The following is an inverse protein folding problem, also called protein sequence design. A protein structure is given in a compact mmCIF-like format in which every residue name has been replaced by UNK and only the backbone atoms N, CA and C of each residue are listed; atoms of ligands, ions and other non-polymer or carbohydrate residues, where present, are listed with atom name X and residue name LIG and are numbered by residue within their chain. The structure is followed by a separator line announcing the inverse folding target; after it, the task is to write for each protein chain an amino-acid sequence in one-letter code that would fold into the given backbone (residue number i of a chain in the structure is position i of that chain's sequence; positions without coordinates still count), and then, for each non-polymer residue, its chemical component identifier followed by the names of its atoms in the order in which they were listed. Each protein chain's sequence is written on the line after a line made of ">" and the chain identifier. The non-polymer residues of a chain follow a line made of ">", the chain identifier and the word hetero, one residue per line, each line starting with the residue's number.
data_IF_189059688206
#
_entry.id   IF_189059688206
#
_cell.length_a   1.000
_cell.length_b   1.000
_cell.length_c   1.000
_cell.angle_alpha   90.00
_cell.angle_beta   90.00
_cell.angle_gamma   90.00
#
_symmetry.space_group_name_H-M   'P 1'
#
loop_
_entity.id
_entity.type
_entity.pdbx_description
1 polymer ?
#
# COMPACT_ATOMS: atom_id res chain seq x y z
N UNK A 1 15.25 -11.54 5.74
CA UNK A 1 14.35 -12.13 4.62
C UNK A 1 14.19 -10.78 3.41
N UNK A 2 14.23 -10.81 2.58
CA UNK A 2 13.99 -10.17 1.51
C UNK A 2 12.34 -9.55 1.45
N UNK A 3 12.24 -8.06 1.03
CA UNK A 3 10.92 -8.08 1.48
C UNK A 3 10.16 -8.00 -0.52
N UNK A 4 8.75 -8.83 -0.33
CA UNK A 4 8.72 -8.84 -1.56
C UNK A 4 7.83 -7.92 -2.42
N UNK A 5 7.38 -6.97 -1.64
CA UNK A 5 6.44 -5.94 -1.72
C UNK A 5 6.87 -4.71 -0.57
N UNK A 6 6.87 -3.75 -1.39
CA UNK A 6 6.39 -1.96 -0.51
C UNK A 6 5.43 -1.38 -0.57
N UNK A 7 4.63 -0.87 0.11
CA UNK A 7 3.30 -0.34 0.02
C UNK A 7 3.69 1.39 -0.08
N UNK A 8 3.36 2.02 -0.54
CA UNK A 8 3.70 3.14 -0.26
C UNK A 8 2.71 4.03 -0.02
N UNK A 9 2.76 4.62 1.19
CA UNK A 9 1.03 5.68 1.71
C UNK A 9 1.26 7.02 1.77
N UNK A 10 1.19 7.66 0.82
CA UNK A 10 1.40 9.23 0.78
C UNK A 10 0.28 9.81 1.46
N UNK A 11 0.78 10.62 2.93
CA UNK A 11 0.07 10.94 3.39
C UNK A 11 0.32 12.64 3.69
N UNK A 12 -1.12 13.13 3.92
CA UNK A 12 -1.09 14.88 4.06
C UNK A 12 -2.84 15.30 4.68
N UNK A 13 -2.55 15.90 5.93
CA UNK A 13 -3.51 15.96 6.43
C UNK A 13 -5.12 14.50 6.54
N UNK A 14 -4.50 13.29 6.82
CA UNK A 14 -5.26 12.35 6.48
C UNK A 14 -5.98 11.78 7.78
N UNK A 15 -5.73 12.41 9.27
CA UNK A 15 -5.96 11.83 10.49
C UNK A 15 -7.36 10.81 11.34
N UNK A 16 -8.33 11.01 9.74
CA UNK A 16 -9.48 10.98 9.86
C UNK A 16 -9.61 9.04 8.88
N UNK A 17 -8.63 9.09 8.08
CA UNK A 17 -8.80 7.91 7.62
C UNK A 17 -7.12 6.72 7.59
N UNK A 18 -6.20 7.38 8.31
CA UNK A 18 -5.50 6.86 8.23
C UNK A 18 -5.17 5.47 8.98
N UNK A 19 -5.67 5.56 10.27
CA UNK A 19 -5.73 4.16 10.88
C UNK A 19 -6.55 3.23 10.35
N UNK A 20 -7.44 3.17 10.02
CA UNK A 20 -8.03 2.36 8.76
C UNK A 20 -7.24 2.24 7.31
N UNK A 21 -6.66 2.95 7.15
CA UNK A 21 -5.51 2.29 5.94
C UNK A 21 -4.90 1.86 6.75
N UNK A 22 -4.05 2.24 7.84
CA UNK A 22 -2.79 0.96 8.41
C UNK A 22 -3.57 -0.11 9.06
N UNK A 23 -4.70 -0.19 9.80
CA UNK A 23 -4.70 -1.44 10.43
C UNK A 23 -5.29 -2.46 9.27
N UNK A 24 -5.45 -2.32 7.97
CA UNK A 24 -5.86 -2.87 7.04
C UNK A 24 -4.43 -3.63 6.51
N UNK A 25 -3.48 -3.53 6.48
CA UNK A 25 -2.24 -4.12 6.48
C UNK A 25 -1.67 -5.20 7.52
N UNK A 26 -1.94 -5.57 8.71
CA UNK A 26 -1.60 -6.08 9.89
C UNK A 26 -2.56 -7.94 9.56
N UNK A 27 -1.83 -8.51 8.89
CA UNK A 27 -1.57 -10.15 8.30
C UNK A 27 -0.90 -10.53 9.01
N UNK A 28 -0.96 -11.45 9.95
CA UNK A 28 0.40 -12.10 10.59
C UNK A 28 1.49 -13.07 10.10
N UNK A 29 0.79 -13.43 8.74
CA UNK A 29 1.31 -14.65 7.94
C UNK A 29 2.32 -13.55 6.75
N UNK A 30 1.92 -12.09 6.51
CA UNK A 30 2.24 -11.40 5.27
C UNK A 30 4.01 -10.57 6.19
N UNK A 31 3.77 -10.30 6.97
CA UNK A 31 4.25 -8.97 7.42
C UNK A 31 5.75 -9.08 7.60
N UNK A 32 6.49 -10.21 7.59
CA UNK A 32 8.02 -10.71 7.19
C UNK A 32 8.20 -10.30 5.71
N UNK A 33 7.32 -10.29 4.53
CA UNK A 33 7.77 -10.44 3.56
C UNK A 33 7.25 -8.70 2.70
N UNK A 34 6.81 -7.84 3.44
CA UNK A 34 5.90 -6.37 3.19
C UNK A 34 6.53 -5.87 3.96
N UNK A 35 6.47 -4.71 3.58
CA UNK A 35 6.81 -3.18 3.97
C UNK A 35 6.10 -2.06 3.50
N UNK A 36 5.75 -1.08 4.77
CA UNK A 36 4.42 0.02 4.69
C UNK A 36 5.24 0.86 5.09
N UNK A 37 5.56 1.89 3.59
CA UNK A 37 6.37 3.18 3.92
C UNK A 37 5.46 4.16 3.71
N UNK A 38 5.37 4.88 5.37
CA UNK A 38 4.26 6.01 5.26
C UNK A 38 4.78 7.50 4.94
N UNK A 39 4.28 8.00 3.84
CA UNK A 39 5.34 9.36 3.88
C UNK A 39 4.25 10.54 4.23
N UNK A 40 4.94 10.92 5.75
CA UNK A 40 4.17 12.50 5.58
C UNK A 40 4.41 13.68 5.58
N UNK A 41 3.65 14.21 3.78
CA UNK A 41 4.00 15.52 2.97
C UNK A 41 3.87 16.73 4.39
N UNK A 42 4.29 16.59 5.37
CA UNK A 42 4.65 17.70 6.17
C UNK A 42 2.96 18.54 6.69
N UNK A 43 2.22 17.18 6.94
CA UNK A 43 0.90 17.34 7.70
C UNK A 43 0.48 18.43 9.28
N UNK A 44 -0.02 19.01 9.22
CA UNK A 44 -0.68 19.62 10.15
C UNK A 44 -1.52 19.54 11.41
N UNK A 45 -2.30 18.07 11.16
CA UNK A 45 -2.95 17.50 11.91
C UNK A 45 -2.54 16.61 12.76
N UNK A 46 -3.38 15.70 13.27
CA UNK A 46 -2.28 14.00 13.99
C UNK A 46 -1.75 12.90 12.80
N UNK A 47 -1.77 13.21 11.88
CA UNK A 47 -1.30 12.86 10.48
C UNK A 47 0.03 11.31 11.39
N UNK A 48 0.73 12.68 11.29
CA UNK A 48 2.40 11.92 11.68
C UNK A 48 2.05 11.23 13.02
N UNK A 49 1.39 11.35 14.16
CA UNK A 49 1.71 11.11 15.36
C UNK A 49 0.53 9.47 15.29
N UNK A 50 -0.05 9.43 14.20
CA UNK A 50 -0.48 8.23 14.24
C UNK A 50 0.08 7.10 13.59
N UNK A 51 0.95 7.66 12.71
CA UNK A 51 1.67 6.56 11.43
C UNK A 51 3.17 6.49 12.22
N UNK A 52 3.56 7.29 13.40
CA UNK A 52 4.55 7.13 14.27
C UNK A 52 4.18 6.18 15.58
N UNK A 53 2.72 6.27 15.72
CA UNK A 53 2.44 4.87 16.89
C UNK A 53 2.58 3.67 16.52
N UNK A 54 2.08 3.32 14.95
CA UNK A 54 1.77 2.68 14.17
C UNK A 54 3.70 2.04 13.96
N UNK A 55 4.40 2.47 13.69
CA UNK A 55 5.33 2.34 13.50
C UNK A 55 6.39 1.75 14.68
N UNK A 56 6.04 2.47 15.72
CA UNK A 56 6.27 2.14 17.38
C UNK A 56 5.56 0.87 17.85
N UNK A 57 4.54 0.40 17.19
CA UNK A 57 4.05 -0.71 17.47
C UNK A 57 4.41 -1.78 16.41
N UNK A 58 4.59 -1.64 15.33
CA UNK A 58 4.88 -2.19 14.14
C UNK A 58 6.26 -2.06 13.98
N UNK A 59 7.66 -2.55 14.31
CA UNK A 59 8.38 -1.68 13.65
C UNK A 59 9.01 -2.76 12.16
N UNK A 60 8.93 -3.48 12.40
CA UNK A 60 8.94 -4.67 11.59
C UNK A 60 8.36 -4.54 10.20
N UNK A 61 7.08 -3.73 9.96
CA UNK A 61 6.18 -3.47 8.82
C UNK A 61 6.23 -2.11 8.45
N UNK A 62 5.85 -1.56 9.25
CA UNK A 62 6.14 -0.25 9.06
C UNK A 62 6.92 1.12 9.29
N UNK A 63 7.20 1.93 8.12
CA UNK A 63 8.40 3.44 8.07
C UNK A 63 7.60 3.73 7.97
N UNK A 64 8.51 5.47 8.84
CA UNK A 64 7.70 6.66 8.46
C UNK A 64 8.80 7.64 7.87
N UNK A 65 8.57 8.33 7.10
CA UNK A 65 9.03 9.80 6.15
C UNK A 65 8.38 11.00 6.54
N UNK A 66 9.01 11.64 7.44
CA UNK A 66 8.88 13.35 7.44
C UNK A 66 9.07 13.89 6.43
N UNK A 67 8.93 14.76 5.37
CA UNK A 67 8.99 15.82 4.73
C UNK A 67 8.40 16.79 4.36
N UNK A 68 8.93 18.38 3.91
CA UNK A 68 8.00 19.51 3.98
C UNK A 68 7.23 18.81 2.90
N UNK A 69 6.47 19.60 2.88
CA UNK A 69 5.01 19.61 1.82
C UNK A 69 5.64 19.53 0.37
N UNK A 70 5.52 18.92 -0.45
CA UNK A 70 6.36 19.08 -1.96
C UNK A 70 4.95 18.45 -3.00
N UNK A 71 4.04 18.06 -2.10
CA UNK A 71 2.92 17.65 -2.96
C UNK A 71 2.80 15.74 -3.61
N UNK A 72 1.64 15.37 -3.51
CA UNK A 72 0.97 13.83 -3.60
C UNK A 72 2.59 13.37 -4.55
N UNK A 73 2.76 13.59 -5.36
CA UNK A 73 4.23 12.99 -6.28
C UNK A 73 5.14 13.28 -5.59
N UNK A 74 5.55 14.28 -4.69
CA UNK A 74 6.79 14.03 -3.57
C UNK A 74 6.49 13.13 -3.06
N UNK A 75 5.83 12.65 -2.30
CA UNK A 75 5.36 11.84 -1.35
C UNK A 75 6.03 10.66 -2.01
N UNK A 76 5.21 10.35 -3.23
CA UNK A 76 5.33 8.90 -3.60
C UNK A 76 6.70 8.77 -3.80
N UNK A 77 7.69 9.85 -4.81
CA UNK A 77 8.73 9.80 -5.33
C UNK A 77 9.99 9.30 -4.11
N UNK A 78 9.64 10.36 -2.73
CA UNK A 78 10.48 9.72 -1.38
C UNK A 78 10.04 8.28 -0.86
N UNK A 79 9.29 7.91 -0.81
CA UNK A 79 8.63 6.58 -1.06
C UNK A 79 9.16 5.43 -1.17
N UNK A 80 9.22 5.79 -2.73
CA UNK A 80 9.50 4.91 -3.91
C UNK A 80 11.09 4.55 -3.28
N UNK A 81 11.98 6.02 -3.75
CA UNK A 81 13.32 5.41 -3.34
C UNK A 81 14.07 4.93 -1.78
N UNK A 82 13.19 5.08 -1.00
CA UNK A 82 13.22 4.09 0.30
C UNK A 82 12.51 2.86 0.33
N UNK A 83 11.96 2.61 -0.58
CA UNK A 83 11.65 1.21 -1.10
C UNK A 83 12.56 -0.02 -1.25
N UNK A 84 12.66 -1.21 -0.35
CA UNK A 84 13.06 -2.13 -0.67
C UNK A 84 12.41 -3.56 -0.66
N UNK A 85 11.33 -3.71 -1.37
CA UNK A 85 10.77 -4.42 -1.55
C UNK A 85 11.39 -5.16 -3.32
N UNK A 86 10.49 -5.97 -3.69
CA UNK A 86 10.77 -6.66 -5.26
C UNK A 86 9.85 -5.69 -6.05
N UNK A 87 8.65 -5.73 -5.53
CA UNK A 87 7.12 -4.98 -5.77
C UNK A 87 6.79 -3.87 -5.33
N UNK A 88 6.51 -2.88 -5.79
CA UNK A 88 5.95 -1.33 -5.46
C UNK A 88 4.37 -1.51 -6.09
N UNK A 89 3.65 -0.51 -4.69
CA UNK A 89 2.43 -0.73 -4.82
C UNK A 89 2.20 0.43 -4.28
N UNK A 90 1.84 2.12 -4.74
CA UNK A 90 1.26 3.12 -4.16
C UNK A 90 -0.32 2.78 -3.86
N UNK A 91 -0.62 2.59 -2.51
CA UNK A 91 -2.27 3.03 -1.86
C UNK A 91 -2.65 4.76 -1.14
N UNK A 92 -3.75 5.24 -1.65
CA UNK A 92 -3.87 6.56 -0.91
C UNK A 92 -4.51 6.19 0.56
N UNK A 93 -3.92 7.18 1.62
CA UNK A 93 -4.27 7.11 2.65
C UNK A 93 -5.32 7.03 3.30
N UNK A 94 -6.27 7.14 2.42
CA UNK A 94 -7.78 7.03 2.55
C UNK A 94 -8.41 5.65 2.12
N UNK A 95 -7.48 4.52 1.25
CA UNK A 95 -7.80 3.51 1.19
C UNK A 95 -7.62 2.81 2.02
N UNK A 96 -7.90 1.34 1.80
CA UNK A 96 -7.55 0.21 2.58
C UNK A 96 -7.14 -1.14 1.73
N UNK A 97 -6.49 -2.01 2.18
CA UNK A 97 -6.22 -3.26 1.53
C UNK A 97 -7.21 -3.99 1.63
N UNK A 98 -7.69 -5.84 1.67
CA UNK A 98 -8.49 -6.25 2.08
C UNK A 98 -6.96 -7.52 2.70
N UNK A 99 -7.38 -7.58 4.21
CA UNK A 99 -6.06 -7.95 5.15
C UNK A 99 -5.72 -9.68 4.82
N UNK A 100 -7.56 -10.26 4.53
CA UNK A 100 -7.11 -11.37 4.27
C UNK A 100 -6.24 -12.28 3.05
N UNK A 101 -6.33 -11.40 1.97
CA UNK A 101 -5.63 -11.60 0.61
C UNK A 101 -4.05 -11.11 0.38
N UNK A 102 -3.80 -10.39 1.51
CA UNK A 102 -2.24 -10.20 1.85
C UNK A 102 -1.34 -11.45 1.89
N UNK A 103 -1.79 -12.60 2.37
CA UNK A 103 -0.63 -13.10 2.40
C UNK A 103 -0.48 -14.37 0.69
N UNK A 104 -2.12 -14.54 0.27
CA UNK A 104 -1.61 -14.53 -1.17
C UNK A 104 -0.97 -14.00 -2.09
N UNK A 105 -1.35 -12.42 -1.66
CA UNK A 105 -0.81 -11.56 -3.00
C UNK A 105 0.71 -12.17 -3.00
N UNK A 106 1.45 -11.90 -1.54
CA UNK A 106 2.81 -12.12 -1.15
C UNK A 106 3.19 -13.31 -1.74
N UNK A 107 2.53 -14.61 -1.57
CA UNK A 107 2.99 -15.33 -2.22
C UNK A 107 3.46 -15.75 -3.22
N UNK A 108 2.21 -15.22 -4.06
CA UNK A 108 2.11 -14.94 -5.40
C UNK A 108 3.09 -13.88 -6.26
N UNK A 109 3.21 -12.90 -5.59
CA UNK A 109 4.23 -11.86 -6.17
C UNK A 109 5.63 -12.61 -5.86
N UNK A 110 5.78 -13.31 -4.68
CA UNK A 110 7.38 -14.12 -4.66
C UNK A 110 8.19 -15.18 -5.64
N UNK A 111 6.66 -15.75 -6.24
CA UNK A 111 7.17 -16.54 -7.45
C UNK A 111 6.66 -15.78 -9.34
N UNK A 112 6.43 -14.27 -8.68
CA UNK A 112 6.06 -13.87 -10.17
C UNK A 112 7.37 -13.30 -10.73
N UNK A 113 7.43 -13.15 -12.16
CA UNK A 113 8.50 -12.88 -13.29
C UNK A 113 8.12 -11.31 -13.74
N UNK A 114 6.56 -11.14 -13.92
CA UNK A 114 6.25 -10.27 -14.83
C UNK A 114 6.87 -8.92 -14.42
N UNK A 115 6.90 -7.98 -14.53
CA UNK A 115 7.89 -6.19 -14.03
C UNK A 115 6.46 -5.46 -13.61
N UNK A 116 5.19 -5.82 -14.28
CA UNK A 116 4.30 -5.23 -14.03
C UNK A 116 2.66 -6.44 -13.86
N UNK A 117 2.22 -6.04 -12.04
CA UNK A 117 1.42 -7.01 -11.75
C UNK A 117 0.00 -5.82 -11.30
N UNK A 118 -1.20 -6.44 -12.25
CA UNK A 118 -2.52 -5.72 -12.00
C UNK A 118 -3.57 -6.46 -11.39
N UNK A 119 -4.55 -6.15 -10.13
CA UNK A 119 -5.02 -6.11 -9.75
C UNK A 119 -6.52 -5.89 -9.43
N UNK A 120 -7.84 -6.46 -9.80
CA UNK A 120 -8.62 -5.74 -9.60
C UNK A 120 -9.12 -5.29 -8.33
N UNK A 121 -9.62 -4.36 -8.17
CA UNK A 121 -10.02 -3.23 -6.85
C UNK A 121 -11.51 -3.23 -6.44
N UNK A 122 -12.02 -2.88 -5.17
CA UNK A 122 -13.61 -2.84 -5.03
C UNK A 122 -13.62 -1.26 -4.87
N UNK A 123 -14.37 -0.33 -5.17
CA UNK A 123 -14.90 1.06 -4.95
C UNK A 123 -16.27 1.04 -3.80
N UNK A 124 -15.81 1.46 -2.60
CA UNK A 124 -16.83 1.39 -1.49
C UNK A 124 -17.48 2.85 -1.47
N UNK A 125 -19.33 2.14 -1.31
CA UNK A 125 -20.12 3.92 -1.13
C UNK A 125 -19.80 3.88 0.50
N UNK A 126 -19.42 5.26 0.52
CA UNK A 126 -18.65 5.63 2.21
C UNK A 126 -20.19 5.55 3.09
N UNK A 127 -21.45 5.81 2.10
CA UNK A 127 -22.75 6.08 2.56
C UNK A 127 -23.62 4.76 2.79
N UNK A 128 -23.22 3.62 2.19
CA UNK A 128 -24.47 2.89 2.11
C UNK A 128 -23.60 1.85 2.25
N UNK A 129 -22.10 1.98 2.02
CA UNK A 129 -21.38 0.54 2.16
C UNK A 129 -21.60 -0.15 1.13
N UNK A 130 -22.38 0.01 -0.27
CA UNK A 130 -22.18 -1.22 -1.62
C UNK A 130 -20.36 -0.88 -1.64
N UNK A 131 -20.53 -2.42 -2.17
CA UNK A 131 -19.09 -2.63 -3.18
C UNK A 131 -19.25 -2.90 -4.30
N UNK A 132 -18.43 -2.26 -5.39
CA UNK A 132 -18.43 -2.94 -7.00
C UNK A 132 -16.93 -3.22 -7.06
N UNK A 133 -16.95 -4.51 -7.54
CA UNK A 133 -15.74 -4.89 -8.18
C UNK A 133 -15.42 -4.09 -9.30
N UNK A 134 -14.32 -3.47 -9.32
CA UNK A 134 -13.56 -2.63 -10.76
C UNK A 134 -12.75 -3.80 -10.94
N UNK A 135 -12.90 -4.33 -12.24
CA UNK A 135 -11.84 -5.22 -12.99
C UNK A 135 -11.39 -4.50 -14.59
N UNK A 136 -9.89 -4.37 -14.45
CA UNK A 136 -9.61 -4.13 -15.66
C UNK A 136 -9.98 -4.95 -16.74
N UNK A 137 -9.80 -4.07 -18.04
CA UNK A 137 -10.62 -5.00 -19.24
C UNK A 137 -9.12 -6.29 -20.12
N UNK A 138 -9.38 -6.96 -19.34
CA UNK A 138 -8.43 -7.98 -19.84
C UNK A 138 -9.12 -9.03 -20.32
N UNK A 139 -8.83 -9.72 -21.11
CA UNK A 139 -9.11 -10.96 -21.52
C UNK A 139 -9.02 -12.19 -20.75
N UNK A 140 -8.18 -12.40 -20.14
CA UNK A 140 -7.79 -13.19 -19.12
C UNK A 140 -7.17 -12.11 -18.27
N UNK A 141 -7.54 -13.44 -16.81
CA UNK A 141 -6.87 -12.86 -15.60
C UNK A 141 -6.00 -14.47 -15.28
N UNK A 142 -4.93 -13.75 -14.44
CA UNK A 142 -4.07 -14.44 -13.86
C UNK A 142 -2.73 -15.59 -15.15
N UNK A 143 -2.88 -14.10 -16.19
CA UNK A 143 -1.65 -14.45 -16.92
C UNK A 143 -0.82 -13.70 -17.19
N UNK A 144 0.17 -13.84 -17.70
CA UNK A 144 1.56 -12.98 -18.03
C UNK A 144 1.07 -12.74 -19.09
N UNK A 145 1.51 -11.21 -19.55
CA UNK A 145 0.76 -10.52 -21.12
C UNK A 145 2.68 -10.67 -21.49
N UNK A 146 2.68 -10.25 -22.99
CA UNK A 146 4.09 -9.38 -23.05
C UNK A 146 3.81 -8.21 -23.87
N UNK A 147 4.75 -7.54 -24.03
CA UNK A 147 4.51 -6.46 -24.84
C UNK A 147 4.31 -6.26 -26.44
N UNK A 148 4.64 -7.80 -26.78
CA UNK A 148 4.40 -8.17 -27.84
C UNK A 148 2.45 -8.84 -28.23
N UNK A 149 1.91 -9.15 -27.23
CA UNK A 149 0.42 -9.52 -27.10
C UNK A 149 -0.37 -8.44 -27.35
#
# INVERSE_FOLDING_TARGET
>A
MDKIISFIIPSYNVEQYLEKCLSSFLNPQAIEQMEVIIVDDGSKDRTARIAGDYVKQYPELFRLILKENGGHGSAINAGTAAAVGQYLKVIDADDWVVTENLKELVDKLAVCTADVVLNPYHQVDMKTGEKTVWKMFLDRYEVTYTLED
#
